data_IF_661791879226
#
_entry.id   IF_661791879226
#
_cell.length_a   1.000
_cell.length_b   1.000
_cell.length_c   1.000
_cell.angle_alpha   90.00
_cell.angle_beta   90.00
_cell.angle_gamma   90.00
#
_symmetry.space_group_name_H-M   'P 1'
#
loop_
_entity.id
_entity.type
_entity.pdbx_description
1 polymer ?
#
# COMPACT_ATOMS: atom_id res chain seq x y z
N UNK A 1 14.04 14.07 -31.26
CA UNK A 1 12.60 14.02 -30.66
C UNK A 1 13.93 13.21 -29.47
N UNK A 2 13.97 14.02 -27.92
CA UNK A 2 14.56 13.78 -26.55
C UNK A 2 13.72 12.41 -26.53
N UNK A 3 14.45 11.05 -26.15
CA UNK A 3 14.05 9.69 -26.18
C UNK A 3 14.03 10.23 -24.26
N UNK A 4 12.79 9.51 -24.09
CA UNK A 4 12.13 9.40 -22.51
C UNK A 4 12.79 8.64 -21.47
N UNK A 5 13.57 9.41 -20.08
CA UNK A 5 13.98 8.12 -19.28
C UNK A 5 13.59 8.35 -18.14
N UNK A 6 13.01 7.21 -18.04
CA UNK A 6 12.30 7.19 -16.76
C UNK A 6 13.23 6.37 -15.72
N UNK A 7 13.88 6.54 -14.54
CA UNK A 7 14.27 5.93 -13.07
C UNK A 7 12.90 5.18 -12.28
N UNK A 8 13.35 4.46 -12.13
CA UNK A 8 12.51 3.61 -10.68
C UNK A 8 13.73 3.46 -9.90
N UNK A 9 12.81 3.89 -8.85
CA UNK A 9 13.89 3.72 -7.24
C UNK A 9 12.86 2.64 -6.17
N UNK A 10 13.71 1.81 -6.03
CA UNK A 10 13.14 0.85 -4.67
C UNK A 10 13.95 1.10 -3.43
N UNK A 11 13.98 1.40 -2.28
CA UNK A 11 14.40 1.06 -1.13
C UNK A 11 14.65 -0.43 -0.78
N UNK A 12 16.01 -0.65 -0.69
CA UNK A 12 16.39 -2.38 0.04
C UNK A 12 15.92 -2.87 1.19
N UNK A 13 15.06 -3.46 1.21
CA UNK A 13 14.89 -4.25 2.63
C UNK A 13 14.41 -3.30 3.46
N UNK A 14 13.51 -1.90 2.93
CA UNK A 14 13.49 -0.68 3.67
C UNK A 14 12.87 -0.72 5.03
N UNK A 15 11.87 -1.43 5.88
CA UNK A 15 11.56 -1.26 6.93
C UNK A 15 12.76 -1.71 8.01
N UNK A 16 13.44 -2.98 7.55
CA UNK A 16 14.68 -3.77 7.98
C UNK A 16 16.22 -2.40 7.70
N UNK A 17 15.98 -1.73 7.11
CA UNK A 17 17.02 -0.81 7.10
C UNK A 17 16.81 0.12 7.81
N UNK A 18 15.95 1.06 8.14
CA UNK A 18 15.28 1.61 9.21
C UNK A 18 15.53 1.08 10.30
N UNK A 19 15.02 0.30 10.42
CA UNK A 19 15.31 -0.47 12.04
C UNK A 19 16.68 -0.69 12.20
N UNK A 20 17.24 -1.14 11.35
CA UNK A 20 19.13 -1.35 11.29
C UNK A 20 19.88 0.17 11.95
N UNK A 21 18.87 1.00 11.16
CA UNK A 21 19.67 2.63 11.26
C UNK A 21 19.27 2.80 13.27
N UNK A 22 18.16 2.77 13.92
CA UNK A 22 17.59 2.66 15.13
C UNK A 22 18.00 1.65 16.28
N UNK A 23 18.32 0.61 15.58
CA UNK A 23 19.33 -0.34 16.65
C UNK A 23 20.55 -1.05 15.56
N UNK A 24 21.69 -0.40 15.72
CA UNK A 24 22.81 -1.38 14.90
C UNK A 24 22.72 -2.65 15.46
N UNK A 25 22.77 -3.13 16.47
CA UNK A 25 22.70 -4.70 16.69
C UNK A 25 21.54 -5.96 15.48
N UNK A 26 21.33 -5.00 14.96
CA UNK A 26 20.58 -5.64 13.96
C UNK A 26 21.25 -6.01 12.20
N UNK A 27 22.54 -5.63 12.71
CA UNK A 27 23.54 -5.67 11.43
C UNK A 27 23.73 -6.70 11.19
N UNK A 28 24.02 -7.39 10.34
CA UNK A 28 23.96 -8.93 9.87
C UNK A 28 23.45 -9.81 10.32
N UNK A 29 22.46 -9.82 10.76
CA UNK A 29 21.39 -10.47 11.93
C UNK A 29 20.06 -10.88 11.05
N UNK A 30 19.61 -12.47 10.83
CA UNK A 30 18.54 -12.54 10.49
C UNK A 30 16.99 -12.33 11.41
N UNK A 31 16.69 -11.03 10.44
CA UNK A 31 15.60 -10.76 11.39
C UNK A 31 14.52 -10.17 10.31
N UNK A 32 13.30 -9.75 11.46
CA UNK A 32 11.77 -9.85 10.08
C UNK A 32 11.18 -8.81 11.45
N UNK A 33 11.01 -7.35 10.40
CA UNK A 33 9.99 -6.52 10.93
C UNK A 33 8.29 -7.15 10.63
N UNK A 34 7.37 -7.57 11.85
CA UNK A 34 6.22 -7.59 11.50
C UNK A 34 5.28 -8.33 12.48
N UNK A 35 4.41 -8.72 12.38
CA UNK A 35 3.31 -9.11 13.69
C UNK A 35 3.87 -10.36 14.56
N UNK A 36 3.34 -10.38 15.61
CA UNK A 36 3.88 -11.61 17.10
C UNK A 36 3.50 -13.35 16.04
N UNK A 37 4.56 -13.79 16.38
CA UNK A 37 4.16 -15.14 15.89
C UNK A 37 3.03 -16.41 16.44
N UNK A 38 2.91 -15.89 17.52
CA UNK A 38 2.19 -16.76 18.56
C UNK A 38 0.80 -16.15 17.55
N UNK A 39 0.09 -15.22 17.53
CA UNK A 39 -0.59 -14.88 16.42
C UNK A 39 -1.06 -15.25 14.99
N UNK A 40 -1.90 -14.04 14.50
CA UNK A 40 -2.21 -14.08 12.91
C UNK A 40 -0.83 -13.12 12.38
N UNK A 41 0.05 -13.09 12.76
CA UNK A 41 1.49 -11.82 12.29
C UNK A 41 2.06 -12.56 11.03
N UNK A 42 2.06 -11.40 10.00
CA UNK A 42 2.93 -11.47 8.80
C UNK A 42 4.21 -11.09 8.98
N UNK A 43 5.00 -11.20 8.07
CA UNK A 43 6.52 -10.62 7.69
C UNK A 43 5.91 -8.91 6.76
N UNK A 44 6.35 -8.26 7.45
CA UNK A 44 6.29 -6.90 6.80
C UNK A 44 7.32 -6.72 5.87
N UNK A 45 8.49 -7.09 6.21
CA UNK A 45 9.89 -7.22 5.54
C UNK A 45 10.65 -7.89 6.24
N UNK A 46 11.84 -8.56 5.40
CA UNK A 46 12.60 -9.90 6.01
C UNK A 46 14.23 -8.80 5.73
N UNK A 47 14.94 -9.04 6.84
CA UNK A 47 16.53 -8.48 6.27
C UNK A 47 17.05 -9.52 5.34
N UNK A 48 17.88 -8.62 4.72
CA UNK A 48 18.57 -10.20 3.67
C UNK A 48 18.96 -10.91 4.06
N UNK A 49 20.22 -11.25 5.47
CA UNK A 49 20.51 -12.05 6.49
C UNK A 49 19.02 -13.36 6.25
N UNK A 50 17.73 -12.67 6.43
CA UNK A 50 16.28 -13.32 7.01
C UNK A 50 16.61 -14.17 5.82
N UNK A 51 15.91 -13.44 4.45
CA UNK A 51 15.77 -13.73 3.08
C UNK A 51 16.82 -14.91 2.46
N UNK A 52 17.87 -15.24 3.33
CA UNK A 52 18.67 -16.42 2.75
C UNK A 52 18.33 -17.82 2.95
N UNK A 53 17.22 -17.84 4.47
CA UNK A 53 16.33 -18.96 4.78
C UNK A 53 15.00 -18.81 4.13
N UNK A 54 14.98 -18.13 3.43
CA UNK A 54 13.24 -18.25 2.35
C UNK A 54 12.58 -17.40 2.74
N UNK A 55 13.23 -16.41 3.93
CA UNK A 55 11.98 -16.04 4.23
C UNK A 55 11.45 -14.53 3.30
N UNK A 56 10.40 -14.28 3.26
CA UNK A 56 9.74 -13.36 2.17
C UNK A 56 8.68 -12.45 3.10
N UNK A 57 8.47 -11.16 2.57
CA UNK A 57 7.29 -10.06 3.00
C UNK A 57 5.84 -11.37 2.72
N UNK A 58 4.95 -10.96 3.69
CA UNK A 58 3.22 -11.23 3.33
C UNK A 58 3.72 -12.66 3.75
N UNK A 59 4.77 -13.15 4.35
CA UNK A 59 4.34 -14.85 4.52
C UNK A 59 4.11 -14.92 6.60
N UNK A 60 3.69 -15.66 6.96
CA UNK A 60 2.90 -16.02 7.66
C UNK A 60 4.98 -15.61 8.90
N UNK A 61 4.18 -15.14 9.70
CA UNK A 61 5.29 -15.04 11.02
C UNK A 61 5.60 -16.65 11.71
N UNK A 62 4.99 -16.98 12.02
CA UNK A 62 5.60 -18.38 12.81
C UNK A 62 5.91 -19.46 11.51
N UNK A 63 5.55 -19.21 10.24
CA UNK A 63 6.54 -19.91 9.44
C UNK A 63 8.00 -19.52 9.22
N UNK A 64 7.87 -18.18 9.53
CA UNK A 64 9.10 -17.18 9.45
C UNK A 64 10.00 -17.95 10.33
N UNK A 65 9.35 -17.79 11.83
CA UNK A 65 10.45 -18.71 12.70
C UNK A 65 10.94 -19.99 12.72
N UNK A 66 9.78 -20.70 12.27
CA UNK A 66 10.00 -22.13 12.08
C UNK A 66 11.02 -22.44 10.87
N UNK A 67 11.36 -21.68 10.03
CA UNK A 67 12.54 -21.58 8.81
C UNK A 67 13.96 -21.18 9.36
N UNK A 68 13.86 -20.38 10.44
CA UNK A 68 15.04 -19.76 11.16
C UNK A 68 14.43 -19.36 12.44
N UNK A 69 14.95 -20.38 13.44
CA UNK A 69 14.62 -20.04 14.72
C UNK A 69 15.39 -19.22 15.40
N UNK A 70 16.50 -18.70 14.91
CA UNK A 70 17.65 -17.63 15.50
C UNK A 70 16.50 -16.34 15.25
N UNK A 71 15.58 -16.36 14.29
CA UNK A 71 15.17 -14.92 13.39
C UNK A 71 14.69 -14.04 14.98
N UNK A 72 14.36 -13.05 14.86
CA UNK A 72 14.75 -11.57 16.03
C UNK A 72 13.21 -11.04 14.82
N UNK A 73 12.48 -11.03 15.77
CA UNK A 73 10.90 -10.80 15.27
C UNK A 73 10.62 -8.69 16.05
N UNK A 74 11.20 -8.31 15.12
CA UNK A 74 11.00 -6.58 15.20
C UNK A 74 9.66 -6.17 15.26
N UNK A 75 8.78 -5.14 15.89
CA UNK A 75 7.94 -4.95 15.82
C UNK A 75 7.50 -3.73 15.09
N UNK A 76 6.78 -3.54 13.91
CA UNK A 76 6.71 -2.66 13.18
C UNK A 76 6.60 -0.90 13.58
N UNK A 77 7.69 0.31 12.99
CA UNK A 77 7.27 1.70 13.96
C UNK A 77 6.98 2.20 12.39
N UNK A 78 5.95 2.42 12.24
CA UNK A 78 5.09 2.92 11.08
C UNK A 78 5.29 4.68 10.76
N UNK A 79 5.59 5.11 12.04
CA UNK A 79 5.34 6.86 12.21
C UNK A 79 7.63 6.84 11.62
N UNK A 80 8.17 6.10 12.14
CA UNK A 80 9.58 5.96 11.50
C UNK A 80 9.48 5.67 10.20
N UNK A 81 9.02 4.56 9.39
CA UNK A 81 8.78 4.77 8.13
C UNK A 81 8.69 5.00 7.65
N UNK A 82 7.02 6.52 7.72
CA UNK A 82 6.81 7.51 7.35
C UNK A 82 7.87 8.73 7.00
N UNK A 83 8.88 8.86 8.16
CA UNK A 83 9.65 9.92 8.43
C UNK A 83 10.99 9.64 7.32
N UNK A 84 11.12 8.44 7.45
CA UNK A 84 12.37 8.30 6.24
C UNK A 84 12.35 7.90 5.04
N UNK A 85 10.66 7.35 4.42
CA UNK A 85 9.98 7.76 2.95
C UNK A 85 10.22 9.16 2.75
N UNK A 86 9.74 9.69 3.48
CA UNK A 86 9.72 11.05 3.39
C UNK A 86 10.65 12.43 2.92
N UNK A 87 11.75 11.61 3.46
CA UNK A 87 13.31 12.53 3.60
C UNK A 87 13.99 12.23 2.31
N UNK A 88 13.75 10.65 1.88
CA UNK A 88 14.18 9.64 0.68
C UNK A 88 13.15 10.69 -0.61
N UNK A 89 11.45 10.89 -0.60
CA UNK A 89 11.04 11.74 -1.57
C UNK A 89 11.43 13.13 -1.62
N UNK A 90 12.01 13.75 -0.60
CA UNK A 90 12.20 14.81 -0.67
C UNK A 90 13.72 15.27 -1.66
N UNK A 91 14.54 14.24 -1.22
CA UNK A 91 15.76 14.50 -2.08
C UNK A 91 15.43 14.16 -3.81
N UNK A 92 14.20 13.33 -4.23
CA UNK A 92 14.28 12.94 -5.46
C UNK A 92 13.29 14.45 -5.94
N UNK A 93 12.49 15.27 -5.28
CA UNK A 93 11.48 16.04 -5.86
C UNK A 93 13.13 17.41 -6.15
N UNK A 94 14.03 17.48 -5.33
CA UNK A 94 14.90 17.98 -5.23
C UNK A 94 15.78 17.87 -6.82
N UNK A 95 15.81 16.75 -7.47
CA UNK A 95 16.25 16.30 -8.44
C UNK A 95 15.24 16.62 -9.42
N UNK A 96 14.25 16.62 -9.73
CA UNK A 96 12.78 16.68 -11.16
C UNK A 96 11.26 16.43 -9.87
N UNK A 97 10.17 17.22 -10.84
CA UNK A 97 9.48 17.93 -10.10
C UNK A 97 8.08 16.34 -10.61
N UNK A 98 9.01 16.10 -11.57
CA UNK A 98 7.77 14.74 -12.40
C UNK A 98 8.36 13.16 -11.30
N UNK A 99 7.92 13.19 -10.16
CA UNK A 99 8.40 11.83 -9.39
C UNK A 99 6.70 11.50 -9.05
N UNK A 100 6.50 10.24 -8.96
CA UNK A 100 5.37 9.56 -8.63
C UNK A 100 5.72 8.55 -7.85
N UNK A 101 5.54 8.84 -6.84
CA UNK A 101 5.29 7.45 -5.94
C UNK A 101 4.32 6.96 -5.44
N UNK A 102 5.16 5.38 -5.58
CA UNK A 102 3.77 4.60 -5.86
C UNK A 102 3.71 3.53 -4.90
N UNK A 103 4.74 3.43 -3.78
CA UNK A 103 5.01 3.23 -2.62
C UNK A 103 5.71 4.07 -0.86
N UNK A 104 5.32 3.53 0.14
CA UNK A 104 6.42 4.24 0.99
C UNK A 104 7.73 3.68 0.64
N UNK A 105 8.51 3.15 0.03
CA UNK A 105 9.73 2.41 -0.43
C UNK A 105 9.98 2.65 -1.98
N UNK A 106 9.05 2.77 -2.71
CA UNK A 106 9.34 2.98 -4.49
C UNK A 106 8.42 4.45 -5.04
N UNK A 107 9.43 4.47 -6.03
CA UNK A 107 9.33 5.75 -6.91
C UNK A 107 9.31 5.69 -8.15
N UNK A 108 8.92 6.40 -9.31
CA UNK A 108 9.29 6.50 -10.91
C UNK A 108 9.17 8.24 -11.01
N UNK A 109 10.48 8.50 -11.53
CA UNK A 109 11.44 9.85 -11.66
C UNK A 109 11.50 10.09 -13.27
N UNK A 110 10.41 10.85 -14.00
CA UNK A 110 10.98 11.18 -15.16
C UNK A 110 12.55 12.56 -15.35
N UNK A 111 13.45 11.99 -15.71
CA UNK A 111 14.69 12.47 -15.92
C UNK A 111 14.59 13.05 -17.07
N UNK A 112 13.63 12.98 -18.34
CA UNK A 112 14.27 12.91 -19.46
C UNK A 112 14.82 14.85 -20.10
N UNK A 113 14.23 15.61 -19.09
CA UNK A 113 14.86 16.93 -19.20
C UNK A 113 16.33 17.06 -18.62
N UNK A 114 16.82 16.20 -17.85
CA UNK A 114 18.12 16.50 -17.59
C UNK A 114 19.09 16.61 -17.97
N UNK A 115 20.21 17.79 -18.09
CA UNK A 115 21.40 17.58 -19.11
C UNK A 115 22.32 16.21 -18.67
N UNK A 116 22.14 15.11 -17.79
CA UNK A 116 22.47 13.97 -17.86
C UNK A 116 22.53 12.57 -18.33
N UNK A 117 23.30 11.68 -18.82
CA UNK A 117 22.90 10.19 -19.19
C UNK A 117 21.61 10.15 -17.52
N UNK A 118 20.79 9.16 -17.77
CA UNK A 118 19.96 8.18 -17.10
C UNK A 118 20.96 7.51 -15.66
N UNK A 119 21.72 6.94 -16.56
CA UNK A 119 22.57 5.79 -15.59
C UNK A 119 23.41 7.04 -14.38
N UNK A 120 23.92 7.95 -15.06
CA UNK A 120 24.88 9.13 -14.17
C UNK A 120 23.66 9.58 -13.01
N UNK A 121 22.66 9.71 -13.47
CA UNK A 121 22.00 10.47 -12.43
C UNK A 121 21.42 9.40 -11.39
N UNK A 122 21.05 8.16 -11.85
CA UNK A 122 20.87 7.16 -11.30
C UNK A 122 22.02 6.73 -9.64
N UNK A 123 23.31 6.93 -10.71
CA UNK A 123 24.26 6.53 -9.55
C UNK A 123 24.36 7.50 -8.74
N UNK A 124 24.57 8.81 -8.86
CA UNK A 124 24.23 10.09 -8.26
C UNK A 124 23.13 9.93 -7.07
N UNK A 125 22.17 9.88 -7.50
CA UNK A 125 20.81 9.25 -6.68
C UNK A 125 20.98 8.71 -5.67
N UNK A 126 21.93 7.44 -5.86
CA UNK A 126 22.26 6.03 -5.33
C UNK A 126 23.26 6.60 -3.90
N UNK A 127 24.24 7.20 -4.49
CA UNK A 127 25.19 7.92 -3.29
C UNK A 127 24.86 8.77 -2.35
N UNK A 128 24.02 10.14 -3.28
CA UNK A 128 22.85 11.38 -2.52
C UNK A 128 22.59 10.30 -0.97
N UNK A 129 21.30 9.20 -1.16
CA UNK A 129 20.56 8.54 -0.51
C UNK A 129 21.20 7.81 0.30
N UNK A 130 22.38 7.13 -0.03
CA UNK A 130 23.26 6.39 1.00
C UNK A 130 23.99 7.53 1.66
N UNK A 131 24.54 8.06 1.57
CA UNK A 131 25.33 9.39 2.19
C UNK A 131 24.56 10.20 3.29
N UNK A 132 23.39 10.60 2.57
CA UNK A 132 22.50 11.20 3.16
C UNK A 132 21.60 10.61 4.83
N UNK A 133 21.63 9.38 4.06
CA UNK A 133 20.09 8.75 4.98
C UNK A 133 20.59 7.51 5.74
N UNK A 134 21.53 6.91 5.02
CA UNK A 134 22.76 5.48 5.17
C UNK A 134 21.58 4.29 4.99
N UNK A 135 20.75 4.84 3.65
CA UNK A 135 19.41 4.16 3.09
C UNK A 135 20.22 2.98 2.22
N UNK A 136 20.02 2.10 1.28
CA UNK A 136 20.20 1.62 0.55
C UNK A 136 18.63 1.44 -0.81
N UNK A 137 19.06 1.58 -1.80
CA UNK A 137 17.94 1.48 -2.89
C UNK A 137 18.89 0.76 -4.40
N UNK A 138 17.99 0.21 -5.08
CA UNK A 138 18.25 -0.38 -6.23
C UNK A 138 17.44 0.47 -6.89
N UNK A 139 17.64 0.59 -8.37
CA UNK A 139 17.48 1.55 -9.49
C UNK A 139 17.57 1.17 -10.62
N UNK A 140 16.39 0.98 -11.44
CA UNK A 140 16.25 0.95 -12.92
C UNK A 140 16.25 1.98 -13.74
N UNK A 141 17.00 2.03 -15.06
CA UNK A 141 16.50 3.32 -16.16
C UNK A 141 16.09 2.73 -17.46
N UNK A 142 15.29 3.17 -17.56
CA UNK A 142 14.71 2.56 -19.05
C UNK A 142 13.81 3.89 -19.84
N UNK A 143 13.70 3.52 -20.49
CA UNK A 143 12.72 4.60 -21.36
C UNK A 143 10.86 4.80 -20.77
N UNK A 144 10.59 3.92 -20.09
CA UNK A 144 9.51 3.52 -19.51
C UNK A 144 9.10 3.12 -18.41
N UNK A 145 7.98 3.46 -17.44
CA UNK A 145 7.75 2.44 -16.13
C UNK A 145 7.84 1.47 -16.04
N UNK A 146 6.99 0.76 -16.61
CA UNK A 146 7.25 -1.05 -16.86
C UNK A 146 8.46 -1.31 -16.90
N UNK A 147 9.77 -1.07 -17.66
CA UNK A 147 10.73 -1.57 -18.32
C UNK A 147 11.58 -1.05 -16.83
N UNK A 148 11.48 -0.04 -16.70
CA UNK A 148 12.53 0.70 -15.38
C UNK A 148 12.02 -0.04 -14.03
N UNK A 149 11.05 -0.14 -13.96
CA UNK A 149 10.23 -1.51 -12.62
C UNK A 149 10.91 -2.82 -12.58
N UNK A 150 11.00 -3.47 -14.17
CA UNK A 150 11.17 -4.45 -14.29
C UNK A 150 13.10 -4.77 -13.85
N UNK A 151 13.24 -3.57 -14.85
CA UNK A 151 15.19 -3.25 -14.82
C UNK A 151 15.74 -3.54 -13.30
N UNK A 152 14.52 -2.86 -12.09
CA UNK A 152 14.61 -2.75 -10.85
C UNK A 152 15.32 -3.94 -10.24
N UNK A 153 13.71 -4.79 -10.62
CA UNK A 153 13.88 -6.31 -9.93
C UNK A 153 14.79 -6.92 -10.66
N UNK A 154 14.99 -7.04 -11.70
CA UNK A 154 16.20 -7.92 -12.19
C UNK A 154 17.74 -7.54 -11.70
N UNK A 155 18.03 -6.38 -11.41
CA UNK A 155 19.43 -5.66 -10.87
C UNK A 155 19.16 -6.75 -9.61
N UNK A 156 18.36 -6.42 -8.80
CA UNK A 156 18.65 -7.28 -7.13
C UNK A 156 18.39 -8.62 -7.17
N UNK A 157 17.68 -9.06 -8.33
CA UNK A 157 17.99 -10.75 -8.77
C UNK A 157 19.52 -11.52 -8.75
N UNK A 158 20.61 -10.28 -9.45
CA UNK A 158 21.79 -10.46 -9.63
C UNK A 158 22.55 -10.25 -8.43
N UNK A 159 22.29 -10.07 -7.10
CA UNK A 159 22.90 -9.58 -6.09
C UNK A 159 23.07 -10.84 -5.17
N UNK A 160 23.95 -10.96 -4.32
CA UNK A 160 24.41 -12.16 -3.74
C UNK A 160 23.89 -12.27 -2.64
N UNK A 161 23.47 -13.60 -2.47
CA UNK A 161 22.35 -14.24 -1.35
C UNK A 161 22.95 -13.75 -0.10
N UNK A 162 22.11 -12.75 0.65
CA UNK A 162 22.52 -12.38 2.07
C UNK A 162 22.89 -10.67 1.80
N UNK A 163 23.01 -10.34 1.05
CA UNK A 163 23.93 -9.08 0.78
C UNK A 163 22.92 -8.22 -0.13
N UNK A 164 23.04 -6.90 0.58
CA UNK A 164 22.34 -5.78 -0.21
C UNK A 164 22.52 -5.56 -1.40
N UNK A 165 21.47 -5.49 -2.17
CA UNK A 165 21.59 -5.39 -3.93
C UNK A 165 22.40 -3.91 -4.24
N UNK A 166 22.02 -3.02 -4.00
CA UNK A 166 22.48 -1.66 -4.30
C UNK A 166 22.43 -1.65 -5.54
N UNK A 167 21.73 -2.45 -6.24
CA UNK A 167 21.64 -2.64 -7.88
C UNK A 167 21.39 -0.91 -8.80
N UNK A 168 21.74 -1.01 -9.67
CA UNK A 168 21.81 -0.18 -11.00
C UNK A 168 21.32 -1.02 -12.28
N UNK A 169 20.34 -0.94 -12.59
CA UNK A 169 20.39 -1.60 -13.91
C UNK A 169 19.95 -0.82 -15.00
N UNK A 170 20.45 -0.64 -16.09
CA UNK A 170 20.22 0.45 -17.48
C UNK A 170 19.80 -0.91 -18.53
N UNK A 171 18.03 -0.26 -19.08
CA UNK A 171 18.04 -1.00 -20.23
C UNK A 171 18.19 0.18 -21.35
N UNK A 172 18.87 0.32 -22.15
CA UNK A 172 19.12 1.40 -23.25
C UNK A 172 18.00 1.46 -24.27
N UNK A 173 17.26 2.96 -24.61
CA UNK A 173 15.78 2.81 -25.20
C UNK A 173 16.70 2.13 -26.75
N UNK A 174 15.10 0.91 -27.23
CA UNK A 174 14.86 0.38 -28.13
C UNK A 174 15.66 -1.25 -27.92
N UNK A 175 15.96 -1.26 -26.85
CA UNK A 175 16.34 -2.59 -26.51
C UNK A 175 15.53 -3.11 -25.35
N UNK A 176 14.08 -2.57 -25.34
CA UNK A 176 13.08 -2.97 -23.95
C UNK A 176 12.26 -4.33 -24.09
N UNK A 177 12.04 -4.83 -25.66
CA UNK A 177 12.07 -5.88 -25.70
C UNK A 177 12.53 -7.45 -25.97
N UNK A 178 14.05 -6.47 -26.02
CA UNK A 178 15.01 -7.57 -26.13
C UNK A 178 15.29 -8.12 -24.35
N UNK A 179 15.25 -7.28 -23.85
CA UNK A 179 15.79 -7.24 -22.62
C UNK A 179 14.94 -8.20 -21.56
N UNK A 180 13.69 -7.62 -21.86
CA UNK A 180 12.36 -8.87 -21.52
C UNK A 180 11.74 -10.20 -21.98
N UNK A 181 12.16 -10.45 -23.07
CA UNK A 181 11.85 -11.54 -23.23
C UNK A 181 12.48 -12.94 -22.98
N UNK A 182 13.67 -12.82 -22.33
CA UNK A 182 14.37 -14.10 -21.57
C UNK A 182 13.51 -14.52 -20.18
N UNK A 183 12.79 -13.20 -19.78
CA UNK A 183 12.53 -13.44 -18.28
C UNK A 183 11.18 -13.86 -18.21
N UNK A 184 10.89 -14.72 -16.97
CA UNK A 184 10.03 -15.33 -16.72
C UNK A 184 8.91 -14.59 -17.06
N UNK A 185 7.43 -15.42 -17.54
CA UNK A 185 6.33 -14.84 -17.71
C UNK A 185 5.64 -13.52 -16.09
N UNK A 186 5.77 -14.10 -14.56
CA UNK A 186 5.63 -13.61 -13.81
C UNK A 186 6.45 -12.44 -13.25
N UNK A 187 7.50 -12.35 -14.06
CA UNK A 187 8.04 -11.17 -14.16
C UNK A 187 7.34 -9.64 -14.42
N UNK A 188 6.95 -10.14 -15.47
CA UNK A 188 6.21 -8.85 -15.83
C UNK A 188 5.34 -7.90 -15.06
N UNK A 189 5.30 -6.64 -15.00
CA UNK A 189 4.50 -6.02 -14.15
C UNK A 189 3.15 -5.91 -13.98
N UNK A 190 2.17 -6.75 -13.47
CA UNK A 190 0.97 -6.86 -13.45
C UNK A 190 0.50 -8.06 -13.69
N UNK A 191 1.45 -9.04 -14.03
CA UNK A 191 1.39 -10.61 -13.39
C UNK A 191 1.43 -11.09 -12.29
N UNK A 192 0.36 -11.07 -11.21
CA UNK A 192 0.15 -12.04 -10.56
C UNK A 192 0.30 -13.24 -10.42
N UNK A 193 0.43 -14.45 -9.29
CA UNK A 193 0.26 -15.87 -9.42
C UNK A 193 -0.76 -16.33 -9.91
N UNK A 194 -2.04 -15.94 -10.03
CA UNK A 194 -2.75 -16.48 -11.14
C UNK A 194 -3.04 -16.04 -12.01
N UNK A 195 -2.48 -15.18 -12.71
CA UNK A 195 -2.26 -14.83 -13.74
C UNK A 195 -1.11 -15.79 -14.59
N UNK A 196 0.02 -15.25 -14.21
CA UNK A 196 1.10 -16.67 -13.97
C UNK A 196 0.65 -18.28 -14.54
N UNK A 197 0.22 -19.08 -13.57
CA UNK A 197 -0.61 -19.93 -13.97
C UNK A 197 -1.32 -20.26 -14.68
N UNK A 198 -2.38 -18.98 -15.35
CA UNK A 198 -3.08 -19.31 -16.71
C UNK A 198 -2.51 -19.48 -17.23
N UNK A 199 -1.55 -18.61 -17.70
CA UNK A 199 -0.03 -18.08 -18.64
C UNK A 199 0.68 -19.73 -19.45
N UNK A 200 1.08 -20.10 -17.82
CA UNK A 200 1.34 -21.47 -17.85
C UNK A 200 1.07 -22.44 -18.15
N UNK A 201 -0.88 -22.86 -18.01
CA UNK A 201 -1.34 -23.58 -18.80
C UNK A 201 -1.58 -23.21 -19.74
N UNK A 202 -1.53 -22.54 -20.47
CA UNK A 202 -1.61 -22.21 -21.99
C UNK A 202 0.08 -22.66 -22.35
N UNK A 203 0.85 -22.97 -22.35
CA UNK A 203 2.42 -22.87 -22.40
C UNK A 203 2.96 -21.93 -22.63
N UNK A 204 2.51 -20.75 -22.24
CA UNK A 204 3.07 -19.10 -22.20
C UNK A 204 4.07 -19.13 -20.70
N UNK A 205 5.37 -19.18 -20.82
CA UNK A 205 6.55 -19.35 -19.61
C UNK A 205 7.29 -17.72 -19.87
N UNK A 206 7.61 -17.64 -20.73
CA UNK A 206 8.37 -16.16 -20.70
C UNK A 206 8.03 -15.03 -21.41
N UNK A 207 8.32 -13.80 -20.85
CA UNK A 207 7.59 -12.17 -21.53
C UNK A 207 7.47 -12.53 -23.13
N UNK A 208 8.48 -12.78 -23.85
CA UNK A 208 8.81 -13.10 -25.13
C UNK A 208 7.59 -14.07 -25.58
N UNK A 209 7.16 -15.31 -24.82
CA UNK A 209 5.95 -15.45 -25.59
C UNK A 209 5.22 -15.31 -25.13
N UNK A 210 4.88 -14.40 -24.21
CA UNK A 210 3.61 -13.60 -24.28
C UNK A 210 3.44 -12.24 -25.56
N UNK A 211 4.73 -12.01 -26.13
CA UNK A 211 4.96 -10.76 -26.90
C UNK A 211 4.44 -11.40 -28.08
N UNK A 212 4.76 -12.70 -28.37
CA UNK A 212 4.44 -13.34 -29.73
C UNK A 212 3.09 -13.69 -29.53
N UNK A 213 2.30 -13.97 -28.83
CA UNK A 213 1.02 -14.49 -28.95
C UNK A 213 0.32 -13.38 -29.58
N UNK A 214 -0.79 -13.91 -30.48
CA UNK A 214 -1.95 -13.35 -30.85
C UNK A 214 -2.89 -12.36 -30.05
N UNK A 215 -2.65 -11.07 -30.74
CA UNK A 215 -3.22 -10.26 -28.86
C UNK A 215 -4.89 -10.30 -28.55
N UNK A 216 -5.64 -10.54 -29.95
CA UNK A 216 -6.89 -11.38 -29.43
C UNK A 216 -7.64 -12.74 -28.98
N UNK A 217 -6.36 -13.16 -28.78
CA UNK A 217 -6.59 -14.69 -28.75
C UNK A 217 -6.08 -14.66 -27.34
N UNK A 218 -5.32 -13.51 -26.39
CA UNK A 218 -5.00 -13.11 -25.41
C UNK A 218 -6.22 -12.36 -24.55
N UNK A 219 -6.86 -11.77 -25.29
CA UNK A 219 -8.01 -10.62 -24.80
C UNK A 219 -9.16 -11.36 -24.92
N UNK A 220 -9.28 -12.31 -25.76
CA UNK A 220 -10.70 -13.62 -25.22
C UNK A 220 -10.50 -14.50 -24.00
N UNK A 221 -9.23 -14.65 -23.50
CA UNK A 221 -9.26 -14.96 -22.30
C UNK A 221 -8.90 -14.21 -21.35
N UNK A 222 -8.27 -13.41 -20.98
CA UNK A 222 -8.01 -12.47 -20.06
C UNK A 222 -8.77 -11.20 -20.08
N UNK A 223 -9.69 -10.74 -20.93
CA UNK A 223 -10.18 -9.53 -21.18
C UNK A 223 -9.13 -8.14 -22.39
N UNK A 224 -9.47 -6.94 -21.27
CA UNK A 224 -8.73 -6.10 -21.82
C UNK A 224 -7.26 -6.12 -21.21
N UNK A 225 -6.80 -6.84 -20.13
CA UNK A 225 -5.82 -7.09 -19.39
C UNK A 225 -5.05 -7.89 -20.53
N UNK A 226 -5.51 -8.28 -20.94
CA UNK A 226 -4.74 -9.43 -22.25
C UNK A 226 -4.22 -8.69 -23.41
N UNK A 227 -4.85 -7.26 -23.89
CA UNK A 227 -4.38 -6.62 -24.81
C UNK A 227 -3.20 -6.04 -23.94
N UNK A 228 -3.21 -5.55 -22.83
CA UNK A 228 -1.93 -5.03 -22.43
C UNK A 228 -0.60 -5.69 -22.29
N UNK A 229 -1.07 -7.30 -22.24
CA UNK A 229 0.06 -7.80 -21.49
C UNK A 229 0.75 -7.92 -22.42
N UNK A 230 0.28 -8.34 -24.10
CA UNK A 230 0.72 -8.02 -24.87
C UNK A 230 2.07 -7.15 -24.98
N UNK A 231 1.32 -5.60 -25.49
CA UNK A 231 1.90 -4.71 -24.86
C UNK A 231 2.68 -4.70 -23.97
N UNK A 232 2.75 -4.47 -22.96
CA UNK A 232 3.90 -4.75 -22.07
C UNK A 232 4.45 -5.62 -21.93
N UNK A 233 4.57 -7.09 -22.68
CA UNK A 233 5.76 -7.83 -22.97
C UNK A 233 6.21 -7.28 -23.99
N UNK A 234 6.13 -6.30 -25.52
CA UNK A 234 7.06 -5.59 -26.34
C UNK A 234 7.27 -4.20 -25.64
N UNK A 235 7.64 -4.28 -24.40
CA UNK A 235 8.40 -2.97 -23.97
C UNK A 235 7.52 -1.92 -24.02
N UNK A 236 6.65 -1.61 -24.72
CA UNK A 236 5.15 -0.94 -25.06
C UNK A 236 4.71 -0.72 -23.39
N UNK A 237 5.14 0.88 -22.94
CA UNK A 237 4.11 1.57 -21.88
C UNK A 237 4.07 2.97 -21.82
N UNK A 238 3.32 3.59 -22.27
CA UNK A 238 2.87 5.18 -22.97
C UNK A 238 2.27 5.28 -21.34
N UNK A 239 2.38 5.36 -20.26
CA UNK A 239 1.68 6.01 -19.45
C UNK A 239 2.63 7.00 -18.70
N UNK A 240 2.06 8.10 -18.07
CA UNK A 240 2.94 9.34 -17.69
C UNK A 240 3.15 8.99 -16.67
N UNK A 241 4.31 10.20 -15.88
CA UNK A 241 4.34 10.14 -14.31
C UNK A 241 3.19 10.79 -13.95
N UNK A 242 2.62 10.76 -12.62
CA UNK A 242 1.61 10.40 -12.10
C UNK A 242 1.86 11.31 -10.76
N UNK A 243 2.19 12.36 -10.42
CA UNK A 243 2.76 13.69 -9.55
C UNK A 243 1.23 13.43 -7.92
N UNK A 244 0.45 13.24 -8.42
CA UNK A 244 -0.19 13.56 -7.70
C UNK A 244 -1.87 12.12 -7.84
N UNK A 245 -1.75 11.69 -6.94
CA UNK A 245 -3.06 10.47 -7.06
C UNK A 245 -4.22 10.86 -5.81
N UNK A 246 -5.46 10.79 -6.34
CA UNK A 246 -6.67 11.19 -5.53
C UNK A 246 -6.84 9.95 -5.24
N UNK A 247 -7.37 9.79 -4.20
CA UNK A 247 -7.68 8.63 -2.62
C UNK A 247 -8.94 8.14 -3.54
N UNK A 248 -9.12 6.91 -3.89
CA UNK A 248 -10.54 6.35 -4.21
C UNK A 248 -11.26 6.22 -3.40
N UNK A 249 -10.63 5.97 -1.93
CA UNK A 249 -11.29 5.21 -0.78
C UNK A 249 -10.19 5.23 0.60
N UNK A 250 -11.19 5.34 1.50
CA UNK A 250 -10.44 5.53 2.68
C UNK A 250 -10.69 4.19 3.31
N UNK A 251 -10.15 3.19 3.93
CA UNK A 251 -10.66 2.08 4.82
C UNK A 251 -9.63 1.93 5.40
N UNK A 252 -10.39 0.90 6.90
CA UNK A 252 -9.39 0.30 7.55
C UNK A 252 -9.89 -1.20 7.81
N UNK A 253 -8.79 -2.43 8.22
CA UNK A 253 -9.22 -3.63 8.29
C UNK A 253 -8.62 -4.02 9.93
N UNK A 254 -8.87 -5.22 10.28
CA UNK A 254 -9.00 -5.70 11.66
C UNK A 254 -8.86 -7.13 10.83
N UNK A 255 -7.26 -7.78 11.30
CA UNK A 255 -7.88 -9.14 11.37
C UNK A 255 -7.51 -9.41 13.00
N UNK A 256 -8.26 -10.35 13.59
CA UNK A 256 -8.03 -10.69 14.94
C UNK A 256 -7.17 -11.72 15.15
N UNK A 257 -6.20 -11.60 15.72
CA UNK A 257 -5.59 -12.95 16.88
C UNK A 257 -6.21 -13.90 16.53
N UNK A 258 -7.69 -14.32 16.88
CA UNK A 258 -8.45 -15.59 17.11
C UNK A 258 -9.78 -15.07 16.46
N UNK A 259 -10.59 -16.11 15.98
CA UNK A 259 -11.69 -16.08 15.61
C UNK A 259 -13.01 -15.46 16.41
N UNK A 260 -13.48 -14.38 15.96
CA UNK A 260 -14.52 -13.46 16.69
C UNK A 260 -15.90 -14.01 16.92
N UNK A 261 -16.51 -14.44 18.03
CA UNK A 261 -17.83 -14.64 18.23
C UNK A 261 -18.79 -13.38 18.66
N UNK A 262 -18.46 -12.54 19.15
CA UNK A 262 -19.08 -11.85 20.06
C UNK A 262 -19.47 -10.59 18.98
N UNK A 263 -20.83 -10.46 19.21
CA UNK A 263 -21.26 -9.29 18.66
C UNK A 263 -20.63 -7.86 19.16
N UNK A 264 -21.33 -7.75 20.28
CA UNK A 264 -20.23 -6.53 20.83
C UNK A 264 -19.18 -6.39 20.65
N UNK A 265 -18.01 -7.08 20.15
CA UNK A 265 -16.68 -6.62 19.90
C UNK A 265 -16.86 -6.35 18.67
N UNK A 266 -17.44 -6.89 17.92
CA UNK A 266 -17.36 -6.99 16.41
C UNK A 266 -18.14 -5.43 16.39
N UNK A 267 -18.92 -4.71 16.41
CA UNK A 267 -19.40 -3.74 16.93
C UNK A 267 -18.90 -2.68 17.13
N UNK A 268 -18.26 -2.89 18.50
CA UNK A 268 -16.78 -1.69 18.80
C UNK A 268 -15.85 -1.84 17.82
N UNK A 269 -15.26 -3.03 17.20
CA UNK A 269 -14.43 -2.98 16.61
C UNK A 269 -14.74 -2.04 15.13
N UNK A 270 -16.01 -1.99 14.25
CA UNK A 270 -16.89 -1.41 13.44
C UNK A 270 -17.12 0.00 13.75
N UNK A 271 -17.11 0.10 15.36
CA UNK A 271 -17.29 1.68 15.48
C UNK A 271 -16.20 2.23 15.25
N UNK A 272 -14.74 1.99 16.36
CA UNK A 272 -13.14 2.37 16.11
C UNK A 272 -13.27 2.31 14.72
N UNK A 273 -12.98 1.45 13.25
CA UNK A 273 -12.92 1.74 12.52
C UNK A 273 -13.39 2.84 11.69
N UNK A 274 -14.75 3.37 12.14
CA UNK A 274 -15.24 4.36 11.43
C UNK A 274 -15.06 5.58 11.75
N UNK A 275 -14.28 5.51 13.19
CA UNK A 275 -13.61 6.77 13.36
C UNK A 275 -12.10 7.39 13.17
N UNK A 276 -11.75 5.92 12.86
CA UNK A 276 -9.94 6.27 12.29
C UNK A 276 -10.43 6.91 10.84
N UNK A 277 -11.09 6.47 10.05
CA UNK A 277 -11.75 6.73 8.54
C UNK A 277 -12.50 8.04 8.46
N UNK A 278 -13.25 8.56 9.54
CA UNK A 278 -13.80 9.94 9.43
C UNK A 278 -12.72 11.21 9.67
N UNK A 279 -11.93 10.39 11.37
CA UNK A 279 -10.31 11.28 11.30
C UNK A 279 -9.26 11.20 9.96
N UNK A 280 -9.01 10.51 9.13
CA UNK A 280 -8.76 10.39 7.89
C UNK A 280 -9.29 11.29 6.91
N UNK A 281 -10.79 11.43 7.06
CA UNK A 281 -11.63 12.59 5.83
C UNK A 281 -10.93 13.60 6.36
N UNK A 282 -11.20 14.50 7.88
CA UNK A 282 -12.22 15.49 7.66
C UNK A 282 -10.03 15.97 7.74
N UNK A 283 -9.15 15.37 7.93
CA UNK A 283 -7.48 15.77 7.77
C UNK A 283 -7.29 15.97 6.51
N UNK A 284 -8.22 15.39 5.88
CA UNK A 284 -8.20 15.92 4.07
C UNK A 284 -9.03 16.65 3.75
N UNK A 285 -10.12 17.23 4.03
CA UNK A 285 -10.68 17.81 4.01
C UNK A 285 -11.91 17.32 2.88
N UNK A 286 -12.57 15.54 3.03
CA UNK A 286 -13.05 14.71 2.40
C UNK A 286 -13.91 14.34 2.60
N UNK A 287 -15.21 14.07 2.26
CA UNK A 287 -16.19 13.23 2.58
C UNK A 287 -16.20 12.21 1.63
N UNK A 288 -17.19 10.99 2.09
CA UNK A 288 -17.45 10.12 1.01
C UNK A 288 -19.09 9.76 1.06
N UNK A 289 -19.30 9.47 -0.03
CA UNK A 289 -20.64 8.99 -0.57
C UNK A 289 -21.03 7.35 -0.06
N UNK A 290 -20.12 6.66 -0.30
CA UNK A 290 -20.74 4.66 0.40
C UNK A 290 -19.77 4.40 1.08
N UNK A 291 -20.78 3.96 1.93
CA UNK A 291 -20.16 3.14 3.07
C UNK A 291 -19.77 1.39 2.58
N UNK A 292 -18.99 0.51 3.04
CA UNK A 292 -18.39 -0.37 2.74
C UNK A 292 -18.32 -1.68 3.68
N UNK A 293 -18.53 -2.90 4.22
CA UNK A 293 -18.45 -3.62 5.05
C UNK A 293 -18.00 -4.74 4.32
N UNK A 294 -16.47 -5.36 4.53
CA UNK A 294 -16.19 -6.28 4.04
C UNK A 294 -15.92 -7.25 6.05
N UNK A 295 -16.11 -8.91 5.62
CA UNK A 295 -15.94 -9.64 6.84
C UNK A 295 -15.31 -10.71 5.68
N UNK A 296 -14.09 -11.53 6.86
CA UNK A 296 -13.82 -12.73 6.28
C UNK A 296 -14.49 -13.70 7.16
N UNK A 297 -14.18 -14.57 6.91
CA UNK A 297 -14.46 -16.17 7.78
C UNK A 297 -13.34 -17.06 7.73
N UNK A 298 -13.68 -18.13 8.61
CA UNK A 298 -12.18 -18.87 9.19
C UNK A 298 -11.83 -19.49 7.92
N UNK A 299 -12.89 -19.85 6.86
CA UNK A 299 -12.19 -20.65 5.43
C UNK A 299 -11.99 -19.65 4.28
N UNK A 300 -12.22 -18.40 4.71
CA UNK A 300 -11.72 -17.10 3.87
C UNK A 300 -12.20 -16.95 2.78
N UNK A 301 -13.80 -17.45 2.94
CA UNK A 301 -14.80 -16.38 1.78
C UNK A 301 -14.43 -15.26 2.54
N UNK A 302 -15.02 -14.16 1.64
CA UNK A 302 -15.49 -13.08 1.90
C UNK A 302 -16.20 -12.17 1.42
N UNK A 303 -17.29 -11.84 2.15
CA UNK A 303 -18.86 -11.31 1.77
C UNK A 303 -17.89 -9.45 2.20
N UNK A 304 -18.77 -9.71 1.00
CA UNK A 304 -18.82 -7.81 0.98
C UNK A 304 -19.86 -7.16 0.69
N UNK A 305 -20.57 -6.25 1.17
CA UNK A 305 -22.05 -5.29 1.23
C UNK A 305 -21.53 -3.62 1.03
N UNK A 306 -22.20 -3.18 0.41
CA UNK A 306 -21.37 -1.65 0.61
C UNK A 306 -23.57 -1.18 0.60
N UNK A 307 -23.72 0.54 0.93
CA UNK A 307 -24.58 0.95 0.70
C UNK A 307 -24.08 2.12 0.23
N UNK A 308 -24.99 3.33 -0.28
CA UNK A 308 -24.91 4.63 -0.62
C UNK A 308 -25.22 5.64 0.36
N UNK A 309 -24.80 6.66 0.85
CA UNK A 309 -25.38 7.59 1.53
C UNK A 309 -26.24 8.45 1.13
N UNK A 310 -27.46 8.64 2.29
CA UNK A 310 -27.89 10.13 1.62
C UNK A 310 -27.38 11.10 1.14
N UNK A 311 -26.43 11.38 1.92
CA UNK A 311 -25.79 12.66 2.01
C UNK A 311 -24.14 12.11 2.20
N UNK A 312 -23.26 12.52 1.24
CA UNK A 312 -21.83 12.70 1.24
C UNK A 312 -21.14 12.89 3.06
N UNK A 313 -20.27 12.18 3.76
CA UNK A 313 -20.34 12.72 5.01
C UNK A 313 -18.84 12.00 5.26
N UNK A 314 -17.99 12.95 6.32
CA UNK A 314 -16.92 12.58 7.18
C UNK A 314 -17.42 12.52 9.07
N UNK A 315 -18.67 12.19 8.77
CA UNK A 315 -18.94 11.80 10.03
C UNK A 315 -19.19 10.57 10.31
N UNK A 316 -17.99 10.26 12.06
CA UNK A 316 -18.13 8.70 11.81
C UNK A 316 -19.29 8.01 12.48
N UNK A 317 -20.08 8.67 13.17
CA UNK A 317 -21.43 8.28 13.38
C UNK A 317 -22.12 7.83 12.47
N UNK A 318 -22.34 8.56 11.43
CA UNK A 318 -23.37 8.22 9.98
C UNK A 318 -22.32 6.94 9.68
N UNK A 319 -20.72 7.05 9.32
CA UNK A 319 -20.46 5.97 9.00
C UNK A 319 -20.51 4.59 9.82
N UNK A 320 -20.68 4.58 10.47
CA UNK A 320 -20.61 3.71 11.86
C UNK A 320 -22.06 3.18 11.38
N UNK A 321 -22.95 3.88 12.03
CA UNK A 321 -24.51 3.35 11.67
C UNK A 321 -24.54 2.70 10.41
N UNK A 322 -23.84 3.21 9.58
CA UNK A 322 -24.02 2.67 7.83
C UNK A 322 -23.27 1.33 7.54
N UNK A 323 -22.11 0.82 8.29
CA UNK A 323 -21.73 -0.37 8.32
C UNK A 323 -22.11 -0.91 9.37
N UNK A 324 -22.68 -0.96 10.68
CA UNK A 324 -23.43 -1.49 11.54
C UNK A 324 -24.66 -2.42 11.56
N UNK A 325 -25.57 -1.14 10.12
CA UNK A 325 -27.23 -1.79 9.29
C UNK A 325 -26.40 -3.03 8.02
N UNK A 326 -25.33 -2.79 7.76
CA UNK A 326 -24.56 -3.53 6.46
C UNK A 326 -24.34 -5.32 7.60
N UNK A 327 -23.38 -4.88 9.05
CA UNK A 327 -23.01 -5.76 9.33
C UNK A 327 -24.21 -6.80 10.22
N UNK A 328 -25.20 -6.50 10.45
CA UNK A 328 -26.21 -6.98 10.79
C UNK A 328 -27.30 -8.06 9.18
N UNK A 329 -27.04 -7.21 8.13
CA UNK A 329 -27.81 -8.06 6.91
C UNK A 329 -26.75 -9.13 6.58
N UNK A 330 -25.28 -9.11 7.02
CA UNK A 330 -24.48 -10.20 6.59
C UNK A 330 -24.21 -11.19 7.46
N UNK A 331 -23.95 -10.64 8.98
CA UNK A 331 -23.43 -12.11 9.73
C UNK A 331 -24.67 -12.31 10.03
N UNK A 332 -24.35 -13.73 10.37
CA UNK A 332 -25.22 -14.83 11.00
C UNK A 332 -24.51 -14.75 12.74
N UNK A 333 -25.97 -14.82 13.48
CA UNK A 333 -25.72 -15.10 14.87
C UNK A 333 -24.40 -16.08 15.03
N UNK A 334 -23.44 -15.53 15.82
CA UNK A 334 -22.56 -16.50 16.54
C UNK A 334 -21.26 -17.31 15.50
N UNK A 335 -21.57 -16.80 14.05
CA UNK A 335 -20.71 -17.41 13.06
C UNK A 335 -19.77 -16.22 13.05
N UNK A 336 -17.94 -17.35 13.61
CA UNK A 336 -17.15 -16.59 13.85
C UNK A 336 -16.05 -15.99 12.54
N UNK A 337 -16.09 -14.99 12.78
CA UNK A 337 -15.20 -13.45 12.23
C UNK A 337 -13.63 -13.73 12.26
N UNK A 338 -13.20 -13.94 11.05
CA UNK A 338 -11.80 -14.02 11.07
C UNK A 338 -10.93 -12.40 10.90
N UNK A 339 -11.81 -11.27 9.65
CA UNK A 339 -11.27 -10.41 9.61
C UNK A 339 -12.28 -9.50 9.72
N UNK A 340 -12.55 -8.17 10.25
CA UNK A 340 -13.72 -7.09 9.46
C UNK A 340 -13.06 -5.51 9.16
N UNK A 341 -13.73 -5.19 7.87
CA UNK A 341 -12.76 -3.72 8.00
C UNK A 341 -14.41 -3.40 6.92
N UNK A 342 -14.60 -1.77 7.42
CA UNK A 342 -14.94 -0.63 6.87
C UNK A 342 -14.32 0.16 6.05
N UNK A 343 -14.99 0.85 5.05
CA UNK A 343 -14.36 1.64 3.50
C UNK A 343 -15.28 2.58 3.33
N UNK A 344 -14.62 4.23 3.14
CA UNK A 344 -15.45 4.71 2.61
C UNK A 344 -15.49 4.99 0.66
N UNK A 345 -15.93 5.36 0.10
CA UNK A 345 -15.62 4.98 -1.07
C UNK A 345 -16.53 6.68 -1.50
N UNK A 346 -16.39 6.99 -2.98
CA UNK A 346 -17.14 8.23 -3.69
C UNK A 346 -16.56 9.16 -3.15
N UNK A 347 -15.26 9.65 -2.62
CA UNK A 347 -14.58 10.97 -2.37
C UNK A 347 -14.62 11.81 -3.25
N UNK A 348 -15.08 13.03 -2.61
CA UNK A 348 -14.80 14.05 -2.78
C UNK A 348 -14.64 15.17 -2.16
N UNK A 349 -15.03 16.86 -2.22
CA UNK A 349 -14.71 17.51 -1.66
C UNK A 349 -16.52 17.96 -0.82
N UNK A 350 -16.34 18.40 0.21
CA UNK A 350 -18.10 18.75 1.02
C UNK A 350 -18.74 19.40 -0.15
N UNK A 351 -20.04 19.14 -0.40
CA UNK A 351 -20.69 19.93 -1.42
C UNK A 351 -20.98 21.15 -0.96
N UNK A 352 -20.99 22.06 -2.12
CA UNK A 352 -21.10 23.72 -1.72
C UNK A 352 -22.48 23.91 -1.79
N UNK A 353 -23.01 22.90 -2.46
CA UNK A 353 -24.23 23.62 -2.27
C UNK A 353 -25.38 23.08 -1.24
N UNK A 354 -25.17 24.47 -0.54
CA UNK A 354 -26.32 24.27 0.58
C UNK A 354 -27.90 24.15 -0.19
N UNK A 355 -28.60 23.39 0.57
CA UNK A 355 -29.99 23.25 0.16
C UNK A 355 -30.77 24.49 1.34
N UNK A 356 -31.61 25.67 0.55
CA UNK A 356 -31.80 26.56 1.49
C UNK A 356 -32.97 26.19 2.53
N UNK A 357 -33.15 24.95 2.59
CA UNK A 357 -33.79 23.98 3.85
C UNK A 357 -33.26 23.76 4.66
N UNK A 358 -31.60 22.93 4.58
CA UNK A 358 -31.32 22.14 5.30
C UNK A 358 -30.11 23.28 5.52
N UNK A 359 -29.99 24.72 5.67
CA UNK A 359 -28.81 25.44 6.12
C UNK A 359 -28.83 24.91 7.94
N UNK A 360 -27.91 24.65 8.58
CA UNK A 360 -27.53 25.50 9.93
C UNK A 360 -27.88 26.45 9.82
N UNK A 361 -28.42 27.17 11.08
CA UNK A 361 -28.18 28.82 11.61
C UNK A 361 -26.64 28.55 11.60
N UNK A 362 -26.47 29.99 11.32
CA UNK A 362 -24.78 30.60 11.43
C UNK A 362 -24.04 30.42 13.00
N UNK A 363 -25.54 30.22 13.69
CA UNK A 363 -25.09 29.92 15.19
C UNK A 363 -24.72 28.87 15.22
N UNK A 364 -25.68 27.40 14.79
CA UNK A 364 -25.18 26.30 14.85
C UNK A 364 -24.18 25.44 14.58
N UNK A 365 -23.51 26.62 12.93
CA UNK A 365 -22.17 26.24 12.25
C UNK A 365 -21.24 26.78 13.37
N UNK A 366 -21.59 27.93 14.02
CA UNK A 366 -20.08 28.30 14.80
C UNK A 366 -20.08 27.57 16.09
N UNK A 367 -21.42 26.91 16.93
CA UNK A 367 -21.31 25.98 17.55
C UNK A 367 -20.66 24.59 17.11
N UNK A 368 -21.13 23.97 16.13
CA UNK A 368 -20.72 22.51 15.77
C UNK A 368 -18.80 23.15 15.23
N UNK A 369 -18.45 23.78 15.23
CA UNK A 369 -17.02 24.47 14.34
C UNK A 369 -16.33 24.70 15.60
N UNK A 370 -16.82 25.58 16.80
CA UNK A 370 -16.12 25.67 18.16
C UNK A 370 -16.18 24.46 18.96
N UNK A 371 -17.15 23.17 19.12
CA UNK A 371 -17.05 21.86 19.71
C UNK A 371 -16.08 20.92 19.34
N UNK A 372 -15.90 21.08 17.60
CA UNK A 372 -14.83 20.08 17.05
C UNK A 372 -13.50 20.62 17.19
N UNK A 373 -13.46 21.90 18.07
CA UNK A 373 -12.23 22.39 17.72
C UNK A 373 -11.53 22.25 19.05
N UNK A 374 -12.67 22.45 19.85
CA UNK A 374 -12.27 21.91 21.29
C UNK A 374 -12.07 20.34 21.76
N UNK A 375 -12.72 19.63 21.01
CA UNK A 375 -12.37 18.02 20.91
C UNK A 375 -11.37 17.78 20.17
N UNK A 376 -11.11 18.56 19.04
CA UNK A 376 -9.82 18.09 18.67
C UNK A 376 -8.44 18.78 19.52
N UNK A 377 -8.59 20.18 20.07
CA UNK A 377 -7.51 20.59 21.11
C UNK A 377 -7.26 19.32 22.00
N UNK A 378 -8.49 19.38 22.99
CA UNK A 378 -8.31 17.88 24.08
C UNK A 378 -7.55 16.67 23.78
N UNK A 379 -7.72 16.35 22.35
CA UNK A 379 -7.37 14.97 21.91
C UNK A 379 -6.21 15.38 21.64
N UNK A 380 -5.38 16.52 21.22
CA UNK A 380 -3.84 17.12 20.48
C UNK A 380 -3.14 17.32 21.80
N UNK A 381 -3.85 17.48 23.31
CA UNK A 381 -3.18 17.65 24.49
C UNK A 381 -3.17 16.43 25.09
N UNK A 382 -4.48 15.84 24.92
CA UNK A 382 -4.49 14.46 26.41
C UNK A 382 -4.58 13.28 25.51
N UNK A 383 -4.80 13.02 23.98
CA UNK A 383 -4.97 11.57 23.84
C UNK A 383 -6.28 11.09 23.51
N UNK A 384 -6.56 10.60 22.35
CA UNK A 384 -7.95 9.69 22.49
C UNK A 384 -8.62 9.42 23.45
N UNK A 385 -7.77 8.95 24.31
CA UNK A 385 -8.22 8.61 25.73
C UNK A 385 -9.24 9.42 26.66
N UNK A 386 -9.29 10.89 26.19
CA UNK A 386 -9.06 11.73 27.52
C UNK A 386 -10.36 12.35 27.37
N UNK A 387 -11.50 11.51 26.55
CA UNK A 387 -12.55 12.13 26.60
C UNK A 387 -13.46 11.17 26.16
N UNK A 388 -14.33 10.05 27.17
CA UNK A 388 -15.63 9.49 26.64
C UNK A 388 -16.82 10.15 26.96
N UNK A 389 -17.51 9.76 25.81
CA UNK A 389 -19.18 10.14 25.65
C UNK A 389 -19.74 9.02 26.69
N UNK A 390 -20.74 9.78 27.40
CA UNK A 390 -21.63 9.67 28.02
C UNK A 390 -22.16 8.08 28.13
N UNK A 391 -22.47 7.83 26.34
CA UNK A 391 -22.94 6.90 25.95
C UNK A 391 -21.98 5.83 25.91
N UNK A 392 -20.46 5.62 25.98
CA UNK A 392 -19.62 4.70 25.94
C UNK A 392 -19.37 4.53 27.81
N UNK A 393 -19.93 4.86 28.37
CA UNK A 393 -19.89 4.41 30.03
C UNK A 393 -20.63 3.09 30.11
N UNK A 394 -19.87 1.91 30.72
CA UNK A 394 -21.04 1.00 31.22
C UNK A 394 -21.71 1.76 32.23
N UNK A 395 -23.23 0.86 31.85
CA UNK A 395 -24.26 1.39 32.78
C UNK A 395 -24.44 1.04 34.13
N UNK A 396 -24.29 2.27 34.78
CA UNK A 396 -24.04 1.91 36.09
C UNK A 396 -25.30 1.00 36.50
N UNK A 397 -25.50 0.22 37.11
CA UNK A 397 -26.77 -0.71 37.54
C UNK A 397 -26.89 0.23 39.45
N UNK A 398 -28.48 1.10 38.57
CA UNK A 398 -28.72 1.46 39.74
C UNK A 398 -30.28 1.38 40.48
#
# INVERSE_FOLDING_TARGET
MTTRTIIHLDLDQFYCAVETLRDPSLRGVPFAVGGNPAGRGVVASASYPARAFGIRSAMPMAHAVRLCPALRVVPPDFPAYRAASQQVMARLRQLTDAVEQISIDEAFLDVSQLPRAGQQVAAQLQQTIRADLDLSCSLGVASNKLVAKIATDVGKSLARSGALPGAICVVPPGTEAVFLAPLPAAALWGVGPKTAERLAALGIHTIGAIAAWPPADLARRFGQHGEDLVRHASGLDDRPIVTERAARQVSQETTFSENVRDRAQLEQTIRAQAQEIAGKLQRKGLVGASVRLRIRWPDFTTPTRQCTLPQPTDDAEQIAAAALRLFSQIWPDRQPVRLIGVGVSGLGTPPQQLSLWDLPTPAEQTRQAKLRAALAAVHGRFGAAAMRRASDLPGGDG
#
